data_IF_550598445724
#
_entry.id   IF_550598445724
#
_cell.length_a   1.000
_cell.length_b   1.000
_cell.length_c   1.000
_cell.angle_alpha   90.00
_cell.angle_beta   90.00
_cell.angle_gamma   90.00
#
_symmetry.space_group_name_H-M   'P 1'
#
loop_
_entity.id
_entity.type
_entity.pdbx_description
1 polymer ?
#
# COMPACT_ATOMS: atom_id res chain seq x y z
N UNK A 1 42.25 34.66 54.12
CA UNK A 1 42.27 33.74 53.32
C UNK A 1 40.76 33.63 52.87
N UNK A 2 40.79 33.81 51.27
CA UNK A 2 39.39 33.86 50.14
C UNK A 2 39.74 32.24 49.41
N UNK A 3 38.81 31.85 49.86
CA UNK A 3 38.20 30.07 49.57
C UNK A 3 37.67 30.55 48.24
N UNK A 4 38.01 30.53 46.58
CA UNK A 4 37.36 30.61 45.31
C UNK A 4 36.78 29.10 45.51
N UNK A 5 35.65 29.29 45.29
CA UNK A 5 34.37 28.10 45.13
C UNK A 5 34.83 28.14 43.20
N UNK A 6 35.24 27.00 42.94
CA UNK A 6 35.15 27.17 41.16
C UNK A 6 33.55 26.85 40.93
N UNK A 7 32.79 27.71 39.92
CA UNK A 7 31.56 27.67 40.17
C UNK A 7 31.90 26.45 38.82
N UNK A 8 31.17 26.04 38.87
CA UNK A 8 31.15 24.13 38.07
C UNK A 8 30.03 24.47 36.86
N UNK A 9 30.44 25.46 35.77
CA UNK A 9 29.50 25.33 35.05
C UNK A 9 28.96 24.23 33.74
N UNK A 10 27.89 23.94 34.79
CA UNK A 10 27.50 22.55 34.04
C UNK A 10 26.93 23.30 33.00
N UNK A 11 27.76 22.91 31.57
CA UNK A 11 26.92 22.61 30.73
C UNK A 11 25.91 21.68 30.26
N UNK A 12 24.30 21.74 30.14
CA UNK A 12 24.09 21.19 29.72
C UNK A 12 23.85 20.99 28.95
N UNK A 13 24.28 20.20 28.14
CA UNK A 13 24.48 19.87 26.21
C UNK A 13 22.69 19.37 26.11
N UNK A 14 21.94 20.12 25.50
CA UNK A 14 20.75 19.47 25.51
C UNK A 14 21.26 18.80 23.76
N UNK A 15 20.80 17.68 24.17
CA UNK A 15 21.00 16.68 22.87
C UNK A 15 19.59 16.71 22.05
N UNK A 16 19.56 17.58 20.82
CA UNK A 16 18.24 17.43 20.41
C UNK A 16 18.47 16.36 19.41
N UNK A 17 17.56 15.29 19.61
CA UNK A 17 17.55 13.98 19.04
C UNK A 17 16.87 15.05 17.83
N UNK A 18 16.86 15.17 16.98
CA UNK A 18 16.34 15.21 15.93
C UNK A 18 15.57 13.57 15.25
N UNK A 19 14.45 13.18 16.21
CA UNK A 19 13.25 12.45 15.76
C UNK A 19 13.32 12.70 14.15
N UNK A 20 14.00 11.82 13.73
CA UNK A 20 13.62 11.13 12.18
C UNK A 20 12.86 9.95 12.11
N UNK A 21 11.36 10.71 12.16
CA UNK A 21 10.14 9.53 11.91
C UNK A 21 10.72 8.84 10.81
N UNK A 22 10.78 7.08 11.25
CA UNK A 22 11.28 6.61 10.08
C UNK A 22 9.90 6.52 9.53
N UNK A 23 9.91 6.54 7.78
CA UNK A 23 9.21 6.62 6.74
C UNK A 23 8.31 5.60 7.36
N UNK A 24 6.84 6.24 7.47
CA UNK A 24 5.82 5.17 8.57
C UNK A 24 5.10 4.02 7.97
N UNK A 25 5.62 2.96 7.90
CA UNK A 25 5.23 1.86 7.54
C UNK A 25 3.89 2.10 8.10
N UNK A 26 2.67 1.93 6.67
CA UNK A 26 1.54 2.06 7.12
C UNK A 26 0.61 0.45 6.24
N UNK A 27 -0.77 0.92 6.24
CA UNK A 27 -1.26 -0.58 5.68
C UNK A 27 -2.10 0.11 4.85
N UNK A 28 -2.99 -0.36 3.77
CA UNK A 28 -4.28 -0.38 3.08
C UNK A 28 -4.70 -1.40 2.64
N UNK A 29 -6.20 -1.73 3.13
CA UNK A 29 -6.83 -2.97 3.07
C UNK A 29 -7.78 -3.25 1.54
N UNK A 30 -7.54 -3.96 0.86
CA UNK A 30 -8.55 -4.19 -0.02
C UNK A 30 -9.66 -4.99 0.12
N UNK A 31 -11.44 -4.62 -0.50
CA UNK A 31 -11.74 -5.68 -0.45
C UNK A 31 -12.32 -5.58 -1.64
N UNK A 32 -12.21 -7.40 -2.11
CA UNK A 32 -12.88 -7.40 -3.35
C UNK A 32 -13.29 -8.71 -3.46
N UNK A 33 -14.52 -8.61 -4.40
CA UNK A 33 -15.23 -9.69 -4.85
C UNK A 33 -15.21 -10.03 -6.41
N UNK A 34 -15.00 -11.49 -6.42
CA UNK A 34 -15.37 -11.76 -7.96
C UNK A 34 -16.29 -11.99 -8.10
N UNK A 35 -17.48 -11.70 -8.81
CA UNK A 35 -18.54 -11.89 -9.29
C UNK A 35 -18.61 -12.74 -10.79
N UNK A 36 -17.34 -12.51 -11.65
CA UNK A 36 -17.10 -12.77 -12.73
C UNK A 36 -17.05 -14.80 -12.71
N UNK A 37 -17.81 -14.90 -13.99
CA UNK A 37 -17.91 -16.82 -13.89
C UNK A 37 -16.44 -17.06 -13.92
N UNK A 38 -15.49 -16.95 -14.17
CA UNK A 38 -14.14 -17.47 -14.63
C UNK A 38 -13.28 -16.62 -13.75
N UNK A 39 -12.28 -17.56 -12.90
CA UNK A 39 -11.29 -16.99 -11.96
C UNK A 39 -10.24 -15.65 -12.45
N UNK A 40 -10.30 -15.18 -11.48
CA UNK A 40 -9.60 -13.88 -11.67
C UNK A 40 -8.16 -13.38 -11.13
N UNK A 41 -7.55 -13.36 -12.05
CA UNK A 41 -5.94 -12.40 -11.22
C UNK A 41 -6.15 -11.26 -10.88
N UNK A 42 -5.79 -11.26 -9.56
CA UNK A 42 -5.52 -9.77 -9.04
C UNK A 42 -3.93 -9.58 -8.93
N UNK A 43 -4.17 -8.00 -9.16
CA UNK A 43 -2.39 -7.32 -8.77
C UNK A 43 -2.71 -5.64 -8.17
N UNK A 44 -1.50 -5.63 -7.20
CA UNK A 44 -1.86 -4.42 -7.01
C UNK A 44 -0.77 -3.79 -7.17
N UNK A 45 -0.39 -2.71 -7.36
CA UNK A 45 0.59 -2.03 -7.00
C UNK A 45 0.79 -0.23 -7.03
N UNK A 46 2.41 0.16 -6.60
CA UNK A 46 2.06 1.51 -6.54
C UNK A 46 2.91 2.39 -7.64
N UNK A 47 2.04 3.29 -7.76
CA UNK A 47 2.13 4.39 -8.86
C UNK A 47 3.78 5.36 -9.03
N UNK A 48 4.42 5.24 -7.41
CA UNK A 48 5.38 6.05 -7.57
C UNK A 48 6.62 5.45 -6.89
N UNK A 49 6.10 3.76 -6.78
CA UNK A 49 7.50 2.88 -5.96
C UNK A 49 8.12 2.13 -6.61
N UNK A 50 7.35 1.33 -7.76
CA UNK A 50 8.06 0.01 -8.44
C UNK A 50 7.67 -1.06 -7.50
N UNK A 51 6.51 -0.41 -6.53
CA UNK A 51 6.28 -2.29 -5.58
C UNK A 51 4.97 -2.60 -6.16
N UNK A 52 4.90 -3.89 -6.73
CA UNK A 52 3.45 -4.74 -6.91
C UNK A 52 3.41 -5.50 -5.57
N UNK A 53 2.10 -6.09 -5.53
CA UNK A 53 1.34 -6.80 -4.12
C UNK A 53 0.63 -8.19 -5.51
N UNK A 54 1.15 -9.59 -5.07
CA UNK A 54 1.99 -10.37 -4.10
C UNK A 54 3.32 -9.65 -4.54
N UNK A 55 3.88 -9.81 -5.40
CA UNK A 55 5.53 -9.45 -6.26
C UNK A 55 5.55 -10.60 -7.05
N UNK A 56 6.93 -10.42 -7.21
CA UNK A 56 7.80 -11.65 -8.00
C UNK A 56 7.31 -12.34 -9.39
N UNK A 57 6.79 -11.28 -9.72
CA UNK A 57 6.17 -11.94 -10.63
C UNK A 57 4.26 -12.94 -10.49
N UNK A 58 4.38 -12.70 -9.81
CA UNK A 58 2.83 -13.59 -9.06
C UNK A 58 1.59 -12.66 -9.19
N UNK A 59 0.53 -13.27 -8.87
CA UNK A 59 -0.99 -12.82 -8.31
C UNK A 59 -1.61 -13.50 -7.16
N UNK A 60 -2.61 -12.60 -7.12
CA UNK A 60 -3.62 -13.48 -6.65
C UNK A 60 -4.32 -13.97 -7.33
N UNK A 61 -5.27 -15.06 -6.84
CA UNK A 61 -6.22 -15.75 -7.61
C UNK A 61 -7.76 -15.78 -6.75
N UNK A 62 -8.64 -15.10 -7.44
CA UNK A 62 -10.18 -14.86 -6.96
C UNK A 62 -10.82 -16.07 -7.87
N UNK A 63 -10.89 -17.29 -6.83
CA UNK A 63 -11.73 -18.84 -7.59
C UNK A 63 -13.32 -18.94 -7.22
N UNK A 64 -13.40 -17.78 -6.41
CA UNK A 64 -15.03 -17.69 -5.55
C UNK A 64 -15.20 -16.62 -5.51
N UNK A 65 -16.98 -16.30 -5.07
CA UNK A 65 -17.30 -15.37 -5.21
C UNK A 65 -17.41 -14.49 -3.72
N UNK A 66 -16.75 -14.97 -2.77
CA UNK A 66 -16.77 -14.59 -1.53
C UNK A 66 -15.94 -13.63 -1.66
N UNK A 67 -16.22 -12.39 -0.64
CA UNK A 67 -15.61 -11.37 -0.11
C UNK A 67 -14.28 -11.52 0.18
N UNK A 68 -13.34 -10.91 -0.55
CA UNK A 68 -11.83 -11.23 -0.01
C UNK A 68 -11.07 -9.52 0.74
N UNK A 69 -10.31 -10.17 1.44
CA UNK A 69 -9.71 -8.86 2.37
C UNK A 69 -7.91 -8.57 1.80
N UNK A 70 -7.49 -7.81 1.45
CA UNK A 70 -5.91 -7.54 0.58
C UNK A 70 -5.39 -6.69 1.96
N UNK A 71 -4.48 -6.85 3.20
CA UNK A 71 -4.02 -6.37 3.73
C UNK A 71 -2.52 -5.75 2.89
N UNK A 72 -2.30 -4.83 2.60
CA UNK A 72 -1.39 -5.07 2.04
C UNK A 72 -0.13 -3.54 3.03
N UNK A 73 1.10 -4.05 3.47
CA UNK A 73 1.92 -3.54 3.81
C UNK A 73 2.37 -2.19 3.12
N UNK A 74 2.42 -1.04 3.20
CA UNK A 74 2.77 0.23 2.61
C UNK A 74 3.22 1.38 3.04
N UNK A 75 3.83 2.41 2.35
CA UNK A 75 4.32 3.43 2.49
C UNK A 75 3.57 4.55 2.84
N UNK A 76 3.14 4.87 3.80
CA UNK A 76 2.08 6.26 4.36
C UNK A 76 2.23 7.68 3.14
N UNK A 77 1.23 7.88 2.68
CA UNK A 77 1.03 8.95 1.63
C UNK A 77 0.85 8.11 0.13
N UNK A 78 1.36 6.68 0.47
CA UNK A 78 1.60 6.42 -1.25
C UNK A 78 0.41 5.51 -2.23
N UNK A 79 0.57 5.80 -3.42
CA UNK A 79 -0.62 5.44 -4.08
C UNK A 79 -0.83 4.50 -4.80
N UNK A 80 -2.25 3.29 -4.32
CA UNK A 80 -1.69 1.97 -4.95
C UNK A 80 -3.02 1.82 -5.58
N UNK A 81 -3.36 1.27 -6.75
CA UNK A 81 -4.03 1.15 -8.14
C UNK A 81 -3.83 -0.81 -7.93
N UNK A 82 -5.60 -1.02 -8.27
CA UNK A 82 -5.39 -2.42 -8.41
C UNK A 82 -5.47 -3.11 -10.07
N UNK A 83 -5.42 -3.93 -10.37
CA UNK A 83 -5.53 -4.45 -11.72
C UNK A 83 -6.32 -6.15 -11.81
N UNK A 84 -7.46 -6.30 -12.33
CA UNK A 84 -7.32 -7.78 -12.28
C UNK A 84 -7.81 -8.01 -13.64
N UNK A 85 -7.58 -9.67 -14.02
CA UNK A 85 -7.82 -9.61 -15.22
C UNK A 85 -8.75 -11.02 -15.82
N UNK A 86 -9.00 -12.08 -16.36
CA UNK A 86 -9.29 -12.98 -16.51
C UNK A 86 -8.06 -14.05 -16.27
N UNK A 87 -8.06 -14.83 -15.80
CA UNK A 87 -7.14 -16.10 -15.57
C UNK A 87 -6.76 -16.57 -16.88
N UNK A 88 -6.16 -16.36 -17.83
CA UNK A 88 -6.15 -17.13 -18.69
C UNK A 88 -6.34 -16.37 -19.78
N UNK A 89 -6.72 -15.24 -19.80
CA UNK A 89 -7.39 -14.06 -20.77
C UNK A 89 -7.11 -12.95 -20.64
N UNK A 90 -5.81 -12.16 -20.63
CA UNK A 90 -5.92 -10.86 -20.23
C UNK A 90 -6.19 -9.88 -20.82
N UNK A 91 -6.99 -10.29 -22.08
CA UNK A 91 -7.79 -9.25 -22.75
C UNK A 91 -9.29 -8.81 -22.41
N UNK A 92 -9.27 -9.50 -20.84
CA UNK A 92 -10.83 -8.84 -20.09
C UNK A 92 -9.83 -8.11 -18.75
N UNK A 93 -9.96 -7.00 -18.74
CA UNK A 93 -9.20 -6.28 -17.29
C UNK A 93 -10.42 -5.05 -16.51
N UNK A 94 -9.99 -5.40 -15.48
CA UNK A 94 -10.88 -4.41 -14.56
C UNK A 94 -9.36 -3.60 -13.30
N UNK A 95 -9.93 -2.54 -13.23
CA UNK A 95 -8.76 -1.54 -12.19
C UNK A 95 -8.00 -1.05 -13.79
N UNK A 96 -6.52 -0.31 -13.17
CA UNK A 96 -5.64 0.49 -13.54
C UNK A 96 -4.96 -0.78 -14.60
N UNK A 97 -5.19 -2.19 -14.54
CA UNK A 97 -4.50 -2.63 -15.88
C UNK A 97 -3.30 -2.87 -15.01
N UNK A 98 -2.92 -4.17 -16.22
CA UNK A 98 -1.39 -4.79 -15.38
C UNK A 98 -0.61 -3.51 -15.70
N UNK A 99 0.24 -3.01 -14.59
CA UNK A 99 1.68 -1.88 -14.80
C UNK A 99 0.97 -0.54 -15.13
N UNK A 100 -0.40 -0.56 -14.95
CA UNK A 100 -1.22 0.61 -14.79
C UNK A 100 -1.35 0.90 -16.35
N UNK A 101 -0.89 0.73 -17.15
CA UNK A 101 -1.45 0.97 -18.38
C UNK A 101 -2.98 1.03 -18.79
N UNK A 102 -3.87 1.19 -18.36
CA UNK A 102 -5.55 0.93 -18.36
C UNK A 102 -5.52 2.41 -17.44
N UNK A 103 -6.82 3.51 -18.38
CA UNK A 103 -7.17 4.45 -17.51
C UNK A 103 -8.37 3.82 -16.21
N UNK A 104 -8.19 4.31 -15.49
CA UNK A 104 -9.51 3.79 -14.25
C UNK A 104 -9.62 4.74 -13.46
N UNK A 105 -11.02 5.17 -13.40
CA UNK A 105 -11.50 5.84 -12.34
C UNK A 105 -11.46 5.14 -10.91
N UNK A 106 -11.70 5.75 -9.70
CA UNK A 106 -11.81 4.61 -8.37
C UNK A 106 -10.91 4.06 -8.29
N UNK A 107 -10.02 3.24 -9.02
CA UNK A 107 -8.97 2.57 -8.58
C UNK A 107 -7.52 2.36 -8.24
N UNK A 108 -7.42 3.39 -7.75
CA UNK A 108 -6.59 3.69 -6.62
C UNK A 108 -7.13 4.39 -5.48
N UNK A 109 -5.94 3.55 -4.58
CA UNK A 109 -6.66 4.30 -2.92
C UNK A 109 -5.09 4.75 -2.28
N UNK A 110 -5.40 5.62 -1.42
CA UNK A 110 -4.09 6.60 -0.91
C UNK A 110 -3.46 5.48 0.44
N UNK A 111 -2.41 5.12 0.60
CA UNK A 111 -1.49 4.12 1.92
C UNK A 111 -1.76 5.06 3.06
N UNK A 112 -3.13 5.00 3.53
CA UNK A 112 -3.31 5.59 4.90
C UNK A 112 -3.90 4.94 6.22
N UNK A 113 -3.94 3.85 6.39
CA UNK A 113 -4.28 2.69 7.43
C UNK A 113 -5.81 2.78 7.04
N UNK A 114 -6.27 2.68 5.91
CA UNK A 114 -7.47 2.70 5.77
C UNK A 114 -8.13 1.27 4.59
N UNK A 115 -9.32 1.61 4.47
CA UNK A 115 -9.77 0.33 3.58
C UNK A 115 -10.50 0.66 2.52
N UNK A 116 -10.29 0.26 1.06
CA UNK A 116 -10.78 0.50 -0.25
C UNK A 116 -12.68 -0.02 0.47
N UNK A 117 -13.31 0.68 -0.54
CA UNK A 117 -14.60 0.33 -0.60
C UNK A 117 -14.87 -1.30 -1.05
N UNK A 118 -15.75 -1.91 -1.31
CA UNK A 118 -15.88 -3.12 -1.91
C UNK A 118 -15.80 -2.88 -3.06
N UNK A 119 -14.89 -3.30 -3.95
CA UNK A 119 -14.58 -3.97 -5.28
C UNK A 119 -15.53 -4.80 -5.65
N UNK A 120 -15.96 -5.04 -6.98
CA UNK A 120 -17.10 -5.91 -7.44
C UNK A 120 -16.37 -6.14 -8.97
N UNK A 121 -15.89 -7.36 -9.64
CA UNK A 121 -15.31 -7.63 -10.62
C UNK A 121 -16.56 -8.83 -11.19
N UNK A 122 -17.22 -7.89 -12.14
CA UNK A 122 -18.20 -8.78 -12.79
C UNK A 122 -17.87 -8.69 -14.42
N UNK A 123 -19.02 -9.03 -15.23
CA UNK A 123 -19.11 -8.68 -16.70
C UNK A 123 -19.40 -7.96 -17.01
#
# INVERSE_FOLDING_TARGET
MKRFIPLLAVTVMAFFLADFAPASADSLTWNIRNEHPNAIALEFYSVDGNTAWPGDGEVFLLEDEDDHTFPLQCEAGETICYGAWVRGDSSQYWGAGKGGDQACEECCYVCDGGESPLIVISE
#
